data_IF_892327347359
#
_entry.id   IF_892327347359
#
_cell.length_a   1.000
_cell.length_b   1.000
_cell.length_c   1.000
_cell.angle_alpha   90.00
_cell.angle_beta   90.00
_cell.angle_gamma   90.00
#
_symmetry.space_group_name_H-M   'P 1'
#
loop_
_entity.id
_entity.type
_entity.pdbx_description
1 polymer ?
#
# COMPACT_ATOMS: atom_id res chain seq x y z
N UNK A 1 -2.77 14.63 -1.11
CA UNK A 1 -1.40 14.44 -0.04
C UNK A 1 0.02 15.36 -0.81
N UNK A 2 -0.35 14.70 -1.72
CA UNK A 2 1.36 14.47 -2.66
C UNK A 2 1.56 15.63 -3.46
N UNK A 3 0.36 16.79 -4.09
CA UNK A 3 0.42 17.71 -4.37
C UNK A 3 1.28 18.94 -3.12
N UNK A 4 0.60 18.75 -2.32
CA UNK A 4 1.35 19.45 -0.90
C UNK A 4 2.54 19.60 -0.56
N UNK A 5 3.09 18.19 -1.56
CA UNK A 5 4.48 18.07 -1.05
C UNK A 5 5.33 18.35 -2.64
N UNK A 6 4.45 18.41 -3.49
CA UNK A 6 5.45 18.51 -4.57
C UNK A 6 6.81 19.70 -4.82
N UNK A 7 7.80 19.89 -4.95
CA UNK A 7 8.75 20.50 -4.58
C UNK A 7 9.64 20.17 -3.40
N UNK A 8 9.07 19.74 -2.13
CA UNK A 8 9.58 19.19 -1.26
C UNK A 8 10.50 17.57 -1.28
N UNK A 9 11.85 17.65 -0.72
CA UNK A 9 12.46 16.33 -1.12
C UNK A 9 12.02 15.43 0.13
N UNK A 10 11.04 14.22 -0.59
CA UNK A 10 10.62 13.60 0.25
C UNK A 10 9.73 13.62 1.44
N UNK A 11 8.86 14.56 1.12
CA UNK A 11 7.33 14.91 2.22
C UNK A 11 6.20 14.19 1.19
N UNK A 12 5.86 12.90 1.26
CA UNK A 12 4.92 12.32 0.91
C UNK A 12 4.18 11.66 1.97
N UNK A 13 3.32 11.98 2.66
CA UNK A 13 2.46 11.91 4.03
C UNK A 13 1.62 11.16 2.98
N UNK A 14 0.71 10.72 1.81
CA UNK A 14 0.18 9.87 1.28
C UNK A 14 0.74 8.58 1.46
N UNK A 15 1.94 7.91 2.43
CA UNK A 15 2.24 6.98 2.74
C UNK A 15 2.06 6.46 3.52
N UNK A 16 1.37 7.67 4.68
CA UNK A 16 0.96 7.26 5.71
C UNK A 16 -0.63 6.65 5.39
N UNK A 17 -1.36 7.39 4.62
CA UNK A 17 -3.01 6.99 4.60
C UNK A 17 -2.61 5.32 3.98
N UNK A 18 -1.99 4.86 2.91
CA UNK A 18 -1.81 3.79 2.48
C UNK A 18 -1.30 2.39 3.24
N UNK A 19 -0.42 2.81 4.62
CA UNK A 19 0.01 1.78 5.49
C UNK A 19 -1.30 2.09 6.38
N UNK A 20 -1.78 2.96 6.89
CA UNK A 20 -3.31 3.06 8.05
C UNK A 20 -3.91 2.32 7.39
N UNK A 21 -4.32 2.52 6.22
CA UNK A 21 -5.44 2.00 5.23
C UNK A 21 -5.43 0.49 5.70
N UNK A 22 -4.57 -0.21 4.42
CA UNK A 22 -3.82 -1.41 4.69
C UNK A 22 -3.91 -1.82 5.91
N UNK A 23 -3.03 -1.35 6.90
CA UNK A 23 -3.06 -2.04 8.45
C UNK A 23 -4.96 -1.76 9.07
N UNK A 24 -5.58 -0.99 8.96
CA UNK A 24 -6.69 -1.09 9.30
C UNK A 24 -8.05 -2.02 9.16
N UNK A 25 -7.90 -1.49 7.87
CA UNK A 25 -8.51 -2.39 6.42
C UNK A 25 -8.03 -3.91 5.52
N UNK A 26 -7.05 -4.43 6.05
CA UNK A 26 -6.53 -5.48 5.68
C UNK A 26 -5.73 -5.81 4.38
N UNK A 27 -5.11 -6.08 4.25
CA UNK A 27 -3.80 -6.47 2.89
C UNK A 27 -4.70 -6.57 1.61
N UNK A 28 -5.76 -6.86 1.20
CA UNK A 28 -6.32 -6.70 -0.65
C UNK A 28 -7.02 -4.69 -0.15
N UNK A 29 -7.41 -4.37 0.53
CA UNK A 29 -7.90 -3.24 0.47
C UNK A 29 -6.76 -2.60 0.08
N UNK A 30 -5.25 -2.46 1.27
CA UNK A 30 -4.38 -1.55 1.06
C UNK A 30 -3.83 -1.86 -0.34
N UNK A 31 -3.55 -3.08 -0.42
CA UNK A 31 -3.37 -3.06 -2.24
C UNK A 31 -4.10 -2.00 -3.30
N UNK A 32 -5.26 -2.32 -2.83
CA UNK A 32 -6.24 -1.11 -4.07
C UNK A 32 -6.08 0.11 -3.63
N UNK A 33 -5.50 0.56 -2.18
CA UNK A 33 -5.88 2.04 -1.69
C UNK A 33 -4.22 2.35 -2.39
N UNK A 34 -3.36 1.79 -2.32
CA UNK A 34 -1.93 2.10 -2.99
C UNK A 34 -2.31 2.28 -4.44
N UNK A 35 -2.33 1.45 -5.04
CA UNK A 35 -2.87 1.64 -7.22
C UNK A 35 -3.98 2.86 -6.88
N UNK A 36 -4.94 3.29 -6.49
CA UNK A 36 -6.30 4.01 -6.85
C UNK A 36 -5.33 5.25 -6.21
N UNK A 37 -4.58 5.23 -4.88
CA UNK A 37 -3.88 6.46 -4.44
C UNK A 37 -2.88 7.12 -5.15
N UNK A 38 -2.33 6.39 -5.94
CA UNK A 38 -0.98 6.93 -6.99
C UNK A 38 -1.74 7.26 -8.54
N UNK A 39 -2.21 6.61 -8.70
CA UNK A 39 -2.86 6.86 -9.82
C UNK A 39 -3.90 8.24 -9.74
N UNK A 40 -4.93 8.46 -8.70
CA UNK A 40 -5.05 9.71 -8.52
C UNK A 40 -4.14 10.72 -8.06
N UNK A 41 -2.97 10.48 -7.54
CA UNK A 41 -2.03 11.49 -7.74
C UNK A 41 -1.91 12.07 -8.83
N UNK A 42 -1.67 10.90 -9.83
CA UNK A 42 -0.61 11.20 -10.91
C UNK A 42 -1.67 11.99 -11.69
N UNK A 43 -2.52 11.97 -11.61
CA UNK A 43 -3.89 12.45 -12.55
C UNK A 43 -3.86 14.37 -12.00
N UNK A 44 -3.61 14.39 -10.67
CA UNK A 44 -3.61 15.72 -10.02
C UNK A 44 -2.56 16.51 -10.06
N UNK A 45 -1.26 15.62 -10.56
CA UNK A 45 0.22 16.31 -10.30
C UNK A 45 0.54 16.53 -11.87
N UNK A 46 -0.20 15.91 -12.84
CA UNK A 46 0.49 15.85 -13.89
C UNK A 46 1.25 14.70 -14.54
N UNK A 47 1.64 13.72 -13.38
CA UNK A 47 2.63 12.90 -13.70
C UNK A 47 2.67 11.52 -14.13
N UNK A 48 1.93 11.54 -15.21
CA UNK A 48 1.13 10.42 -15.85
C UNK A 48 2.52 9.76 -16.59
N UNK A 49 2.91 9.02 -16.64
CA UNK A 49 4.17 8.23 -17.51
C UNK A 49 4.28 6.87 -17.48
N UNK A 50 5.45 6.10 -17.81
CA UNK A 50 5.89 4.92 -18.30
C UNK A 50 6.40 4.53 -16.90
N UNK A 51 6.30 5.29 -15.96
CA UNK A 51 6.76 4.64 -14.55
C UNK A 51 5.34 4.52 -13.82
N UNK A 52 4.59 5.25 -14.13
CA UNK A 52 3.32 5.28 -13.43
C UNK A 52 2.60 3.41 -12.86
N UNK A 53 2.29 2.69 -13.54
CA UNK A 53 2.15 1.07 -12.96
C UNK A 53 3.28 0.51 -12.57
N UNK A 54 4.17 0.90 -12.30
CA UNK A 54 5.25 0.46 -11.39
C UNK A 54 4.92 1.09 -10.23
N UNK A 55 4.90 2.85 -10.10
CA UNK A 55 4.43 3.07 -8.99
C UNK A 55 3.17 3.01 -8.51
N UNK A 56 2.54 2.40 -8.80
CA UNK A 56 1.24 2.08 -8.58
C UNK A 56 1.02 0.45 -7.83
N UNK A 57 1.38 -0.25 -8.31
CA UNK A 57 2.44 -1.67 -7.96
C UNK A 57 2.99 -1.44 -6.64
N UNK A 58 4.16 -0.87 -6.63
CA UNK A 58 4.91 -0.75 -5.63
C UNK A 58 4.14 -0.02 -4.40
N UNK A 59 3.44 0.88 -4.54
CA UNK A 59 2.51 1.52 -3.45
C UNK A 59 1.66 0.66 -2.98
N UNK A 60 1.06 -0.24 -3.97
CA UNK A 60 0.23 -1.53 -3.26
C UNK A 60 0.71 -2.64 -2.54
N UNK A 61 1.77 -2.74 -3.19
CA UNK A 61 2.80 -3.68 -1.87
C UNK A 61 3.02 -3.20 -0.75
N UNK A 62 3.44 -1.81 -0.95
CA UNK A 62 3.01 -1.16 1.00
C UNK A 62 2.04 -1.29 1.69
N UNK A 63 0.95 -0.71 0.90
CA UNK A 63 -0.28 -1.21 1.16
C UNK A 63 -0.69 -2.61 1.93
N UNK A 64 -0.38 -3.46 0.89
CA UNK A 64 -0.56 -4.78 0.98
C UNK A 64 -0.07 -5.48 2.30
N UNK A 65 1.14 -4.91 2.27
CA UNK A 65 2.15 -5.73 3.30
C UNK A 65 2.26 -4.66 4.59
N UNK A 66 1.57 -3.55 5.14
CA UNK A 66 1.12 -3.24 6.44
C UNK A 66 -0.11 -3.73 6.36
N UNK A 67 -1.26 -4.43 5.62
CA UNK A 67 -1.61 -5.35 6.04
C UNK A 67 -1.76 -6.77 6.77
N UNK A 68 -0.96 -7.26 6.61
CA UNK A 68 0.32 -8.43 6.77
C UNK A 68 0.94 -8.80 8.31
N UNK A 69 1.17 -7.08 8.64
CA UNK A 69 1.77 -6.65 10.01
C UNK A 69 1.09 -7.76 11.14
N UNK A 70 1.69 -8.61 12.29
CA UNK A 70 1.01 -8.86 13.45
C UNK A 70 0.28 -8.30 13.98
N UNK A 71 -0.50 -8.50 14.63
CA UNK A 71 -1.74 -7.98 15.11
C UNK A 71 -1.23 -7.57 16.39
N UNK A 72 -0.36 -6.65 16.35
CA UNK A 72 0.24 -6.00 17.90
C UNK A 72 -1.26 -4.90 18.57
N UNK A 73 -1.16 -5.06 20.12
CA UNK A 73 -2.12 -3.94 20.67
C UNK A 73 -1.65 -3.22 21.64
N UNK A 74 -1.83 -1.81 21.58
CA UNK A 74 -1.54 -0.78 22.80
C UNK A 74 0.02 0.11 21.87
N UNK A 75 0.75 -0.10 23.09
CA UNK A 75 1.68 0.82 22.74
C UNK A 75 3.12 0.14 21.31
N UNK A 76 2.94 -1.22 21.45
CA UNK A 76 3.94 -1.64 20.38
C UNK A 76 3.18 -1.90 19.25
N UNK A 77 2.33 -1.46 19.30
CA UNK A 77 1.41 -1.11 17.48
C UNK A 77 2.31 0.04 16.61
N UNK A 78 2.56 1.24 17.09
CA UNK A 78 3.04 2.46 17.07
C UNK A 78 4.41 2.19 16.64
N UNK A 79 5.26 1.81 17.23
CA UNK A 79 6.20 1.77 16.54
C UNK A 79 6.73 0.38 15.38
N UNK A 80 6.16 -0.52 15.32
CA UNK A 80 5.90 -1.53 14.32
C UNK A 80 5.21 -1.14 13.44
N UNK A 81 4.52 -0.51 13.51
CA UNK A 81 3.80 0.30 11.62
C UNK A 81 4.96 1.49 11.29
N UNK A 82 5.65 2.24 11.98
CA UNK A 82 6.36 3.16 12.19
C UNK A 82 7.77 2.39 11.26
N UNK A 83 8.23 1.56 12.14
CA UNK A 83 9.55 0.67 11.49
C UNK A 83 9.36 -0.27 10.13
N UNK A 84 7.90 -0.03 9.95
CA UNK A 84 7.33 -0.93 8.74
C UNK A 84 7.46 0.25 7.69
N UNK A 85 6.96 1.43 7.81
CA UNK A 85 6.78 2.17 7.21
C UNK A 85 8.25 3.10 6.41
N UNK A 86 9.06 3.39 7.55
CA UNK A 86 10.58 3.51 7.29
C UNK A 86 11.14 2.35 6.29
N UNK A 87 11.00 1.37 6.09
CA UNK A 87 11.67 0.26 5.97
C UNK A 87 11.06 0.43 4.04
N UNK A 88 9.35 0.58 4.10
CA UNK A 88 9.10 0.71 3.20
C UNK A 88 8.66 1.20 2.13
N UNK A 89 9.10 2.87 2.76
CA UNK A 89 9.60 3.95 1.90
C UNK A 89 11.05 3.69 1.14
N UNK A 90 12.22 2.83 1.98
CA UNK A 90 13.23 3.01 1.29
C UNK A 90 12.88 2.39 0.16
N UNK A 91 12.19 0.53 0.05
CA UNK A 91 12.53 0.14 -0.23
C UNK A 91 11.44 -0.03 -1.56
N UNK A 92 11.14 0.92 -1.54
CA UNK A 92 9.82 1.59 -2.72
C UNK A 92 10.73 2.30 -3.55
N UNK A 93 11.88 3.48 -3.20
CA UNK A 93 12.99 4.48 -3.69
C UNK A 93 13.73 2.82 -4.75
N UNK A 94 14.06 1.78 -3.52
CA UNK A 94 14.77 0.50 -4.21
C UNK A 94 14.42 0.13 -5.75
N UNK A 95 13.00 -0.36 -5.60
CA UNK A 95 12.12 -1.20 -6.36
C UNK A 95 11.86 -0.11 -7.77
N UNK A 96 11.62 1.27 -7.72
CA UNK A 96 11.54 2.31 -8.53
C UNK A 96 12.58 2.29 -9.43
N UNK A 97 13.82 2.44 -8.67
CA UNK A 97 15.28 2.64 -9.55
C UNK A 97 15.55 1.24 -10.51
N UNK A 98 15.24 -0.10 -9.60
CA UNK A 98 15.32 -0.95 -10.38
C UNK A 98 14.29 -1.09 -12.02
N UNK A 99 13.16 -0.61 -12.02
CA UNK A 99 12.64 -0.20 -12.98
C UNK A 99 13.32 0.82 -14.35
N UNK A 100 14.11 1.89 -13.77
CA UNK A 100 14.92 3.14 -14.72
C UNK A 100 16.41 2.55 -14.91
N UNK A 101 16.72 2.52 -13.82
CA UNK A 101 18.13 2.20 -14.15
C UNK A 101 18.72 1.52 -14.91
N UNK A 102 18.31 0.21 -15.92
CA UNK A 102 19.20 -0.40 -16.71
C UNK A 102 18.73 0.75 -18.43
N UNK A 103 17.83 1.72 -18.20
CA UNK A 103 17.68 2.57 -19.07
C UNK A 103 17.80 3.65 -19.43
N UNK A 104 18.44 4.26 -17.79
CA UNK A 104 19.38 5.33 -17.30
C UNK A 104 20.89 5.28 -18.51
N UNK A 105 20.49 5.48 -20.02
CA UNK A 105 21.40 5.59 -20.85
C UNK A 105 22.23 7.68 -19.97
N UNK A 106 23.94 6.98 -20.49
CA UNK A 106 24.65 7.88 -19.97
C UNK A 106 26.17 7.32 -20.48
N UNK A 107 27.12 8.31 -20.27
CA UNK A 107 28.13 7.71 -20.52
C UNK A 107 28.61 6.65 -19.44
N UNK A 108 29.21 6.33 -19.70
CA UNK A 108 29.43 4.64 -19.10
C UNK A 108 30.23 4.82 -17.84
N UNK A 109 29.78 4.22 -16.58
CA UNK A 109 30.06 4.65 -15.55
C UNK A 109 30.22 3.50 -14.42
N UNK A 110 30.81 3.71 -13.29
CA UNK A 110 30.52 2.36 -12.38
C UNK A 110 29.52 2.24 -11.89
N UNK A 111 28.69 3.30 -12.05
CA UNK A 111 27.03 3.15 -11.75
C UNK A 111 26.11 2.93 -12.28
N UNK A 112 26.50 1.93 -13.93
CA UNK A 112 25.69 1.96 -15.13
C UNK A 112 25.80 0.35 -15.45
N UNK A 113 24.26 0.47 -15.87
CA UNK A 113 23.52 -1.36 -16.17
C UNK A 113 24.87 -1.73 -17.58
N UNK A 114 25.32 -2.57 -17.29
CA UNK A 114 26.28 -3.30 -18.52
C UNK A 114 25.53 -4.18 -18.90
N UNK A 115 25.10 -4.26 -20.28
CA UNK A 115 24.63 -5.51 -20.79
C UNK A 115 25.11 -6.57 -20.68
N UNK A 116 25.23 -8.27 -20.43
CA UNK A 116 26.03 -8.70 -20.54
C UNK A 116 27.16 -9.30 -19.84
N UNK A 117 27.12 -8.19 -18.32
CA UNK A 117 27.93 -8.73 -17.50
C UNK A 117 27.36 -9.47 -16.41
N UNK A 118 27.94 -10.10 -15.54
CA UNK A 118 27.51 -11.29 -14.42
C UNK A 118 26.20 -10.60 -13.75
N UNK A 119 25.37 -11.26 -13.50
CA UNK A 119 24.16 -10.57 -12.32
C UNK A 119 24.95 -10.02 -10.85
N UNK A 120 25.81 -10.68 -10.75
CA UNK A 120 26.27 -9.96 -8.87
C UNK A 120 27.23 -8.41 -9.55
N UNK A 121 27.63 -8.36 -10.48
CA UNK A 121 28.67 -7.33 -10.78
C UNK A 121 27.42 -5.80 -11.38
N UNK A 122 26.31 -6.49 -12.37
CA UNK A 122 25.22 -5.34 -12.61
C UNK A 122 24.54 -5.53 -10.72
N UNK A 123 24.37 -6.15 -9.86
CA UNK A 123 23.76 -5.97 -8.70
C UNK A 123 24.40 -4.81 -7.60
N UNK A 124 25.76 -5.06 -8.19
CA UNK A 124 27.03 -4.46 -7.32
C UNK A 124 26.64 -2.84 -7.66
N UNK A 125 26.87 -2.39 -8.89
CA UNK A 125 26.65 -1.33 -9.63
C UNK A 125 24.69 -0.77 -9.21
N UNK A 126 23.91 -1.57 -9.22
CA UNK A 126 22.88 -0.86 -9.00
C UNK A 126 22.54 -0.45 -7.47
N UNK A 127 23.41 -1.32 -6.30
CA UNK A 127 23.48 -0.78 -4.74
C UNK A 127 24.07 0.66 -4.91
N UNK A 128 25.09 0.46 -5.81
CA UNK A 128 26.06 2.08 -5.48
C UNK A 128 25.08 3.09 -6.26
N UNK A 129 24.85 2.85 -7.70
CA UNK A 129 23.56 3.81 -7.79
C UNK A 129 22.60 4.46 -6.76
N UNK A 130 21.84 3.22 -5.99
CA UNK A 130 21.27 3.64 -4.62
C UNK A 130 21.22 4.30 -3.97
N UNK A 131 23.04 3.73 -3.66
CA UNK A 131 23.51 5.03 -2.66
C UNK A 131 23.68 6.66 -3.03
N UNK A 132 24.42 6.44 -4.23
CA UNK A 132 24.72 7.68 -4.54
C UNK A 132 23.89 8.81 -5.18
N UNK A 133 22.77 7.71 -5.68
CA UNK A 133 21.64 8.98 -6.11
C UNK A 133 19.88 9.08 -5.27
N UNK A 134 19.87 8.00 -4.52
CA UNK A 134 17.82 7.52 -3.90
C UNK A 134 18.50 8.04 -2.68
N UNK A 135 19.58 7.57 -2.03
CA UNK A 135 19.64 7.83 -0.48
C UNK A 135 19.32 9.13 0.00
N UNK A 136 19.62 10.11 -0.30
CA UNK A 136 19.25 11.86 -0.30
C UNK A 136 17.75 11.91 -0.31
N UNK A 137 17.29 11.51 -1.07
CA UNK A 137 15.37 11.50 -1.25
C UNK A 137 14.90 9.98 0.04
N UNK A 138 15.23 8.77 -0.08
CA UNK A 138 14.73 7.47 0.77
C UNK A 138 14.70 8.13 2.36
N UNK A 139 16.01 8.36 2.33
CA UNK A 139 16.30 8.54 4.34
C UNK A 139 15.62 9.98 4.38
N UNK A 140 15.39 11.11 4.16
CA UNK A 140 13.99 12.24 4.60
C UNK A 140 12.59 11.59 4.28
N UNK A 141 12.57 10.63 3.16
CA UNK A 141 11.10 9.76 3.41
C UNK A 141 10.96 8.97 4.25
N UNK A 142 11.43 8.40 4.80
CA UNK A 142 11.36 7.46 5.27
C UNK A 142 11.45 8.14 6.95
N UNK A 143 12.05 8.91 7.39
CA UNK A 143 12.20 9.17 8.60
C UNK A 143 10.57 10.08 8.56
N UNK A 144 10.55 10.90 7.78
CA UNK A 144 9.10 11.14 7.52
C UNK A 144 8.11 10.66 7.88
N UNK A 145 8.02 9.50 7.52
CA UNK A 145 6.83 8.33 7.62
C UNK A 145 7.10 8.00 8.99
N UNK A 146 8.47 7.69 9.30
CA UNK A 146 8.36 6.69 10.25
C UNK A 146 7.66 8.22 11.76
N UNK A 147 7.89 9.35 11.43
CA UNK A 147 7.55 10.34 12.83
C UNK A 147 5.75 10.29 12.36
N UNK A 148 5.45 10.78 11.30
CA UNK A 148 4.52 11.02 10.92
C UNK A 148 3.10 9.53 11.52
N UNK A 149 3.55 8.56 11.38
CA UNK A 149 3.52 7.18 11.84
C UNK A 149 3.03 6.90 13.05
N UNK A 150 4.62 6.85 13.95
CA UNK A 150 4.43 7.18 15.33
C UNK A 150 3.72 8.02 16.14
N UNK A 151 3.57 9.68 15.40
CA UNK A 151 2.31 10.64 16.29
C UNK A 151 0.83 10.43 16.02
N UNK A 152 0.91 10.31 14.44
CA UNK A 152 -1.11 10.42 13.71
C UNK A 152 -1.13 9.05 13.95
N UNK A 153 -0.94 7.74 13.81
CA UNK A 153 -0.73 6.81 13.29
C UNK A 153 -1.55 6.01 14.54
N UNK A 154 -1.53 6.31 15.71
CA UNK A 154 -2.86 5.52 16.61
C UNK A 154 -4.23 5.96 16.90
N UNK A 155 -4.05 7.57 16.92
CA UNK A 155 -5.01 8.19 16.97
C UNK A 155 -5.97 7.79 15.59
N UNK A 156 -5.48 7.67 14.02
CA UNK A 156 -5.92 7.68 13.18
C UNK A 156 -6.60 6.13 12.44
N UNK A 157 -5.49 5.09 13.28
CA UNK A 157 -5.83 3.65 13.29
C UNK A 157 -7.42 3.25 14.42
N UNK A 158 -7.32 4.21 15.49
CA UNK A 158 -8.28 4.17 16.35
C UNK A 158 -10.05 4.83 15.55
N UNK A 159 -9.33 5.29 15.27
CA UNK A 159 -11.12 6.17 14.03
C UNK A 159 -11.33 5.13 13.29
N UNK A 160 -10.19 4.19 12.02
CA UNK A 160 -10.35 3.98 11.11
C UNK A 160 -11.15 2.75 11.86
N UNK A 161 -10.67 2.13 12.69
CA UNK A 161 -11.08 0.99 13.12
C UNK A 161 -12.32 1.15 13.74
N UNK A 162 -12.96 2.12 14.24
CA UNK A 162 -14.15 2.39 14.74
C UNK A 162 -15.28 2.24 13.51
N UNK A 163 -14.98 3.02 12.21
CA UNK A 163 -15.64 3.16 11.82
C UNK A 163 -16.31 2.03 10.85
N UNK A 164 -15.20 0.86 10.81
CA UNK A 164 -15.18 0.11 10.24
C UNK A 164 -16.38 -0.79 11.20
N UNK A 165 -16.02 -1.18 12.58
CA UNK A 165 -16.54 -1.72 13.09
C UNK A 165 -18.06 -1.59 13.42
N UNK A 166 -18.51 0.17 12.73
CA UNK A 166 -19.84 0.83 12.57
C UNK A 166 -20.66 0.38 11.18
N UNK A 167 -19.40 0.30 10.38
CA UNK A 167 -20.23 -0.07 8.88
C UNK A 167 -20.11 -1.36 9.13
N UNK A 168 -20.23 -2.45 9.92
CA UNK A 168 -20.29 -3.77 10.16
C UNK A 168 -19.50 -4.74 9.08
N UNK A 169 -18.40 -3.86 8.42
CA UNK A 169 -17.46 -4.70 7.27
C UNK A 169 -17.19 -6.18 7.93
N UNK A 170 -17.34 -7.01 9.69
CA UNK A 170 -17.03 -7.86 9.96
C UNK A 170 -17.91 -8.79 10.32
N UNK A 171 -19.34 -8.36 9.94
CA UNK A 171 -20.35 -9.07 9.70
C UNK A 171 -20.32 -10.31 8.63
N UNK A 172 -20.22 -11.49 8.84
CA UNK A 172 -20.25 -12.62 8.12
C UNK A 172 -21.75 -12.77 7.46
N UNK A 173 -21.57 -12.72 6.10
CA UNK A 173 -22.84 -12.63 5.26
C UNK A 173 -23.48 -14.25 5.22
N UNK A 174 -24.62 -14.11 6.36
CA UNK A 174 -25.31 -15.56 6.52
C UNK A 174 -26.69 -15.26 5.62
N UNK A 175 -26.21 -16.48 4.40
CA UNK A 175 -27.65 -16.66 3.30
C UNK A 175 -28.79 -17.05 4.05
N UNK A 176 -29.51 -16.30 4.43
CA UNK A 176 -30.78 -17.58 4.95
C UNK A 176 -31.56 -18.37 3.38
N UNK A 177 -31.63 -19.51 3.41
CA UNK A 177 -32.01 -20.88 2.53
C UNK A 177 -33.41 -19.86 2.11
N UNK A 178 -33.90 -19.52 0.50
CA UNK A 178 -35.13 -18.99 0.58
C UNK A 178 -36.20 -20.05 0.87
N UNK A 179 -37.24 -19.53 2.31
CA UNK A 179 -38.34 -20.68 2.23
C UNK A 179 -39.27 -21.20 1.35
N UNK A 180 -38.58 -22.09 1.37
CA UNK A 180 -39.49 -22.83 0.22
C UNK A 180 -40.93 -22.51 0.39
N UNK A 181 -41.40 -21.99 -0.53
CA UNK A 181 -43.33 -21.29 -0.24
C UNK A 181 -43.98 -22.42 0.44
N UNK A 182 -44.43 -22.93 0.95
CA UNK A 182 -45.56 -24.02 1.81
C UNK A 182 -46.15 -23.93 0.88
N UNK A 183 -46.50 -25.55 0.07
CA UNK A 183 -47.47 -25.60 -1.08
C UNK A 183 -48.79 -25.64 -0.07
N UNK A 184 -49.72 -24.97 -0.84
CA UNK A 184 -51.41 -24.75 -0.40
C UNK A 184 -51.31 -26.42 0.03
N UNK A 185 -52.10 -26.14 1.55
CA UNK A 185 -53.23 -27.33 1.98
C UNK A 185 -54.39 -27.61 0.89
N UNK A 186 -54.01 -28.63 0.38
CA UNK A 186 -54.86 -29.37 -0.60
C UNK A 186 -56.41 -29.88 0.40
N UNK A 187 -57.03 -28.72 0.18
CA UNK A 187 -58.49 -28.93 0.78
C UNK A 187 -58.87 -30.62 0.88
N UNK A 188 -59.18 -31.42 1.83
CA UNK A 188 -59.92 -32.72 1.82
C UNK A 188 -61.09 -32.19 2.30
N UNK A 189 -62.19 -31.83 1.29
CA UNK A 189 -63.50 -31.62 1.37
C UNK A 189 -64.12 -33.23 1.42
N UNK A 190 -64.76 -33.64 2.41
CA UNK A 190 -65.16 -34.84 2.61
C UNK A 190 -66.71 -34.91 2.32
N UNK A 191 -67.13 -35.75 1.34
CA UNK A 191 -67.86 -35.87 1.28
C UNK A 191 -68.69 -37.14 2.14
N UNK A 192 -70.05 -36.65 2.45
CA UNK A 192 -70.54 -37.62 3.52
C UNK A 192 -72.05 -37.74 2.35
N UNK A 193 -72.89 -38.43 2.15
CA UNK A 193 -73.96 -38.77 1.71
C UNK A 193 -74.06 -40.16 2.17
#
# INVERSE_FOLDING_TARGET
>A
LRPLGAGTVGFEPIWVVIILGGRALGPGFGFLLGNVSLFASALLTGGVGPWLPFQMIAAGWVGFGAGLLPQLRGRAEAPLIAAYGAVAAIAYGFLLNLWFWPWATGTATQLSFVAGAPVLANLHRWLLFNLATSLGFDLPRAALVAVLLLIAGPPILAALRRATRRAAFDVPIVFEPARSASAPATGQDGARA
#
